data_IF_029721047031
#
_entry.id   IF_029721047031
#
_cell.length_a   1.000
_cell.length_b   1.000
_cell.length_c   1.000
_cell.angle_alpha   90.00
_cell.angle_beta   90.00
_cell.angle_gamma   90.00
#
_symmetry.space_group_name_H-M   'P 1'
#
loop_
_entity.id
_entity.type
_entity.pdbx_description
1 polymer ?
#
# COMPACT_ATOMS: atom_id res chain seq x y z
N UNK A 1 7.87 -23.74 -42.79
CA UNK A 1 7.94 -24.75 -41.77
C UNK A 1 7.06 -23.91 -41.21
N UNK A 2 5.73 -23.49 -41.37
CA UNK A 2 4.73 -22.91 -40.32
C UNK A 2 4.75 -23.06 -38.88
N UNK A 3 5.60 -22.35 -37.76
CA UNK A 3 5.58 -22.76 -36.48
C UNK A 3 4.09 -22.96 -36.15
N UNK A 4 3.65 -24.28 -35.17
CA UNK A 4 2.28 -24.15 -34.61
C UNK A 4 2.09 -22.88 -33.63
N UNK A 5 1.21 -22.17 -33.40
CA UNK A 5 0.98 -21.18 -32.87
C UNK A 5 1.35 -21.83 -31.30
N UNK A 6 1.83 -21.29 -30.20
CA UNK A 6 2.09 -21.54 -29.07
C UNK A 6 0.63 -21.15 -28.12
N UNK A 7 -0.04 -22.26 -28.72
CA UNK A 7 -1.15 -22.15 -27.70
C UNK A 7 -1.40 -22.12 -26.35
N UNK A 8 -0.37 -22.57 -25.50
CA UNK A 8 -0.17 -22.37 -24.26
C UNK A 8 -0.10 -20.92 -23.54
N UNK A 9 0.25 -19.89 -24.92
CA UNK A 9 0.52 -18.85 -24.05
C UNK A 9 -1.01 -17.96 -23.96
N UNK A 10 -1.07 -17.52 -23.34
CA UNK A 10 -2.49 -16.19 -22.69
C UNK A 10 -2.28 -15.05 -22.94
N UNK A 11 -1.21 -14.24 -22.71
CA UNK A 11 -0.50 -13.06 -23.02
C UNK A 11 0.98 -13.19 -22.94
N UNK A 12 1.54 -11.93 -23.72
CA UNK A 12 2.78 -12.12 -24.23
C UNK A 12 2.96 -10.68 -24.08
N UNK A 13 4.05 -9.58 -23.67
CA UNK A 13 4.24 -8.57 -23.21
C UNK A 13 5.48 -8.40 -23.37
N UNK A 14 5.57 -6.99 -24.42
CA UNK A 14 7.12 -6.80 -24.91
C UNK A 14 7.19 -5.57 -24.77
N UNK A 15 8.29 -5.20 -23.54
CA UNK A 15 9.08 -3.53 -23.68
C UNK A 15 7.70 -2.85 -23.44
N UNK A 16 7.07 -3.50 -22.20
CA UNK A 16 5.79 -2.27 -21.40
C UNK A 16 6.76 -1.32 -20.84
N UNK A 17 6.09 0.16 -21.21
CA UNK A 17 6.60 0.76 -20.83
C UNK A 17 5.36 2.00 -20.05
N UNK A 18 5.20 2.48 -19.08
CA UNK A 18 4.49 3.29 -18.05
C UNK A 18 4.65 4.64 -17.47
N UNK A 19 4.81 5.80 -18.04
CA UNK A 19 5.43 6.85 -17.80
C UNK A 19 4.54 7.70 -17.06
N UNK A 20 4.43 8.29 -16.30
CA UNK A 20 3.62 9.60 -15.84
C UNK A 20 4.12 10.58 -15.66
N UNK A 21 4.11 12.31 -15.99
CA UNK A 21 4.05 13.23 -15.51
C UNK A 21 3.76 13.64 -14.24
N UNK A 22 4.96 14.64 -13.42
CA UNK A 22 4.88 14.56 -11.95
C UNK A 22 5.14 15.75 -11.90
N UNK A 23 4.36 16.89 -11.35
CA UNK A 23 4.62 18.51 -11.37
C UNK A 23 4.06 19.22 -12.41
N UNK A 24 4.01 20.47 -12.46
CA UNK A 24 3.61 21.68 -13.21
C UNK A 24 4.98 21.95 -14.11
N UNK A 25 5.23 21.77 -15.20
CA UNK A 25 6.57 22.86 -15.81
C UNK A 25 6.25 24.29 -15.49
N UNK A 26 7.08 24.55 -15.04
CA UNK A 26 7.46 25.80 -14.48
C UNK A 26 8.49 26.39 -15.33
N UNK A 27 8.78 27.78 -15.04
CA UNK A 27 9.75 28.69 -16.45
C UNK A 27 11.10 28.08 -15.66
N UNK A 28 11.54 27.34 -17.02
CA UNK A 28 12.64 27.02 -17.09
C UNK A 28 13.25 24.96 -16.47
N UNK A 29 11.75 24.95 -15.61
CA UNK A 29 11.94 23.11 -15.43
C UNK A 29 11.32 22.45 -16.03
N UNK A 30 11.74 21.22 -16.48
CA UNK A 30 10.96 19.75 -16.95
C UNK A 30 10.16 19.43 -15.87
N UNK A 31 9.19 18.82 -16.82
CA UNK A 31 8.11 18.13 -15.58
C UNK A 31 9.22 16.86 -15.24
N UNK A 32 8.86 16.57 -13.73
CA UNK A 32 9.68 15.39 -13.73
C UNK A 32 8.90 13.90 -13.82
N UNK A 33 9.53 12.95 -14.65
CA UNK A 33 9.00 11.62 -15.17
C UNK A 33 9.22 10.68 -13.85
N UNK A 34 7.73 10.24 -13.61
CA UNK A 34 7.55 8.92 -12.76
C UNK A 34 7.72 7.56 -14.22
N UNK A 35 8.94 6.90 -14.23
CA UNK A 35 8.62 5.70 -14.91
C UNK A 35 8.56 4.54 -14.27
N UNK A 36 6.79 4.19 -13.81
CA UNK A 36 6.37 3.19 -13.28
C UNK A 36 6.30 2.06 -13.58
N UNK A 37 6.56 1.60 -15.31
CA UNK A 37 7.39 0.51 -15.86
C UNK A 37 8.34 1.00 -17.03
N UNK A 38 9.57 0.75 -16.86
CA UNK A 38 10.07 0.97 -18.16
C UNK A 38 11.18 0.17 -18.72
N UNK A 39 10.63 -0.80 -19.67
CA UNK A 39 10.94 -1.91 -20.66
C UNK A 39 10.48 -3.16 -19.74
N UNK A 40 9.33 -3.41 -19.24
CA UNK A 40 9.06 -4.99 -18.69
C UNK A 40 9.16 -5.75 -19.71
N UNK A 41 9.62 -6.74 -20.13
CA UNK A 41 8.54 -7.82 -20.85
C UNK A 41 8.17 -9.49 -19.84
N UNK A 42 7.13 -9.93 -20.21
CA UNK A 42 6.84 -10.50 -19.82
C UNK A 42 5.66 -11.72 -20.66
N UNK A 43 5.72 -13.01 -20.61
CA UNK A 43 4.19 -13.96 -20.82
C UNK A 43 3.72 -14.51 -19.51
N UNK A 44 2.34 -14.41 -19.81
CA UNK A 44 1.55 -15.13 -18.97
C UNK A 44 0.91 -17.00 -19.39
N UNK A 45 1.34 -17.83 -19.16
CA UNK A 45 0.88 -19.18 -20.00
C UNK A 45 0.03 -19.17 -19.21
N UNK A 46 -1.29 -20.65 -19.84
CA UNK A 46 -2.09 -21.01 -19.04
C UNK A 46 -1.71 -22.31 -17.66
N UNK A 47 -2.57 -21.91 -16.71
CA UNK A 47 -2.23 -22.55 -15.46
C UNK A 47 -0.76 -21.37 -14.53
N UNK A 48 -0.46 -20.81 -15.03
CA UNK A 48 0.71 -19.87 -14.27
C UNK A 48 -0.40 -18.50 -13.55
N UNK A 49 0.64 -18.11 -12.58
CA UNK A 49 -0.14 -16.65 -12.02
C UNK A 49 1.29 -15.71 -12.26
N UNK A 50 1.01 -14.57 -12.44
CA UNK A 50 1.68 -13.26 -12.74
C UNK A 50 1.10 -12.45 -11.22
N UNK A 51 1.75 -11.99 -10.31
CA UNK A 51 1.46 -11.20 -9.34
C UNK A 51 3.05 -9.55 -9.58
N UNK A 52 1.76 -8.50 -9.91
CA UNK A 52 2.75 -7.49 -10.06
C UNK A 52 2.80 -7.08 -8.36
N UNK A 53 4.09 -6.26 -8.09
CA UNK A 53 4.34 -6.04 -6.82
C UNK A 53 5.23 -4.99 -6.88
N UNK A 54 4.58 -3.75 -6.26
CA UNK A 54 5.26 -2.51 -6.28
C UNK A 54 6.38 -2.43 -5.55
N UNK A 55 7.05 -1.30 -5.63
CA UNK A 55 7.95 -0.12 -4.42
C UNK A 55 7.55 -0.85 -3.03
N UNK A 56 8.17 -1.59 -2.40
CA UNK A 56 8.43 -1.03 -0.51
C UNK A 56 7.70 -0.17 -0.31
N UNK A 57 6.93 -0.25 1.02
CA UNK A 57 6.47 0.76 1.46
C UNK A 57 4.72 1.23 1.22
N UNK A 58 4.37 1.24 2.43
CA UNK A 58 2.58 1.59 1.87
C UNK A 58 2.09 2.70 3.26
N UNK A 59 0.63 3.07 2.53
CA UNK A 59 0.01 3.47 3.37
C UNK A 59 -1.31 3.42 2.70
N UNK A 60 -2.06 3.13 4.09
CA UNK A 60 -3.56 2.99 3.71
C UNK A 60 -4.46 3.99 4.64
N UNK A 61 -5.54 4.75 4.10
CA UNK A 61 -5.98 5.73 4.92
C UNK A 61 -7.91 5.72 4.92
N UNK A 62 -7.84 6.00 5.80
CA UNK A 62 -9.39 5.71 6.46
C UNK A 62 -9.97 7.23 6.42
N UNK A 63 -10.64 7.95 5.97
CA UNK A 63 -11.38 9.19 6.38
C UNK A 63 -12.52 9.18 6.82
N UNK A 64 -12.96 9.23 7.74
CA UNK A 64 -14.25 8.78 8.98
C UNK A 64 -14.81 10.75 9.20
N UNK A 65 -16.01 11.12 9.24
CA UNK A 65 -16.76 12.17 9.35
C UNK A 65 -17.23 11.61 10.73
N UNK A 66 -16.40 12.72 11.69
CA UNK A 66 -16.94 12.96 13.21
C UNK A 66 -18.08 12.37 13.70
N UNK A 67 -19.19 13.22 12.96
CA UNK A 67 -20.50 12.95 12.98
C UNK A 67 -21.34 12.06 13.04
N UNK A 68 -20.61 10.89 11.85
CA UNK A 68 -21.30 9.66 11.66
C UNK A 68 -20.78 8.63 13.13
N UNK A 69 -19.64 9.35 14.36
CA UNK A 69 -19.23 8.49 15.28
C UNK A 69 -19.62 9.00 16.24
N UNK A 70 -19.21 7.63 17.24
CA UNK A 70 -20.10 7.98 18.78
C UNK A 70 -18.97 8.55 19.09
N UNK A 71 -18.78 9.64 20.33
CA UNK A 71 -17.40 10.07 20.95
C UNK A 71 -17.68 9.10 22.24
N UNK A 72 -16.34 8.43 22.53
CA UNK A 72 -16.20 7.71 24.12
C UNK A 72 -15.87 8.50 25.05
N UNK A 73 -15.99 7.99 26.29
CA UNK A 73 -16.13 8.56 27.55
C UNK A 73 -14.90 9.74 27.44
N UNK A 74 -13.77 9.70 27.06
CA UNK A 74 -12.73 10.15 26.95
C UNK A 74 -12.31 11.61 25.86
N UNK A 75 -13.26 11.86 25.47
CA UNK A 75 -12.70 13.43 24.47
C UNK A 75 -14.25 13.27 23.26
N UNK A 76 -14.12 14.15 22.36
CA UNK A 76 -14.62 13.99 21.39
C UNK A 76 -13.97 12.92 20.17
N UNK A 77 -14.44 12.42 18.85
CA UNK A 77 -14.65 11.38 18.47
C UNK A 77 -12.61 11.27 18.08
N UNK A 78 -11.88 12.44 17.74
CA UNK A 78 -10.58 12.51 16.90
C UNK A 78 -9.88 11.75 18.17
N UNK A 79 -10.39 11.65 19.76
CA UNK A 79 -9.25 11.72 20.71
C UNK A 79 -9.67 10.19 21.16
N UNK A 80 -11.10 10.24 21.19
CA UNK A 80 -11.85 8.70 21.29
C UNK A 80 -10.42 7.59 20.25
N UNK A 81 -11.09 7.68 19.18
CA UNK A 81 -10.59 6.91 18.37
C UNK A 81 -8.50 6.94 18.55
N UNK A 82 -7.88 8.05 18.95
CA UNK A 82 -6.80 7.73 18.79
C UNK A 82 -6.43 7.12 20.79
N UNK A 83 -7.14 7.20 21.42
CA UNK A 83 -7.07 6.50 22.35
C UNK A 83 -7.55 5.09 22.77
N UNK A 84 -8.96 4.48 21.60
CA UNK A 84 -9.18 3.28 21.62
C UNK A 84 -8.29 2.80 20.57
N UNK A 85 -7.24 3.13 19.66
CA UNK A 85 -6.01 2.14 19.25
C UNK A 85 -4.71 2.46 19.89
N UNK A 86 -4.54 3.38 20.48
CA UNK A 86 -3.01 2.95 21.74
C UNK A 86 -3.48 2.10 22.94
N UNK A 87 -4.96 2.00 23.26
CA UNK A 87 -5.38 1.22 23.98
C UNK A 87 -5.51 -0.60 23.79
N UNK A 88 -5.79 -0.34 22.31
CA UNK A 88 -6.13 -1.50 21.84
C UNK A 88 -4.67 -2.67 21.50
N UNK A 89 -3.60 -1.32 20.61
CA UNK A 89 -2.37 -1.97 20.76
C UNK A 89 -1.52 -1.75 21.29
N UNK A 90 -1.42 -1.73 22.63
CA UNK A 90 -1.14 -1.11 23.58
C UNK A 90 0.26 -2.42 24.51
N UNK A 91 -0.13 -3.40 23.87
CA UNK A 91 1.08 -4.80 24.17
C UNK A 91 1.46 -4.81 22.99
N UNK A 92 1.61 -4.21 21.80
CA UNK A 92 2.52 -4.72 20.78
C UNK A 92 3.31 -3.97 20.57
N UNK A 93 4.77 -4.84 20.75
CA UNK A 93 6.43 -3.95 20.50
C UNK A 93 6.13 -3.38 19.19
N UNK A 94 5.76 -3.82 17.61
CA UNK A 94 5.48 -3.83 16.46
C UNK A 94 5.07 -2.34 16.30
N UNK A 95 3.84 -1.62 17.09
CA UNK A 95 3.10 -1.27 16.42
C UNK A 95 2.93 0.28 16.77
N UNK A 96 3.64 1.13 16.44
CA UNK A 96 3.25 2.70 17.01
C UNK A 96 1.83 3.80 16.84
N UNK A 97 1.39 4.30 17.92
CA UNK A 97 0.26 5.27 17.39
C UNK A 97 0.47 6.75 17.79
N UNK A 98 0.04 7.11 16.54
CA UNK A 98 0.94 8.71 16.80
C UNK A 98 -0.82 9.73 16.54
N UNK A 99 -0.64 10.74 17.00
CA UNK A 99 -1.53 11.67 16.99
C UNK A 99 -1.25 12.86 16.24
N UNK A 100 -0.01 13.00 15.33
CA UNK A 100 0.61 14.37 14.61
C UNK A 100 1.90 13.24 13.74
N UNK A 101 2.18 13.69 12.58
CA UNK A 101 2.98 12.98 11.53
C UNK A 101 4.72 14.04 11.85
N UNK A 102 5.12 13.21 12.56
CA UNK A 102 6.32 13.70 13.04
C UNK A 102 7.22 14.16 11.52
N UNK A 103 7.78 15.33 11.63
CA UNK A 103 8.31 16.16 10.59
C UNK A 103 7.41 16.75 9.64
N UNK A 104 5.66 16.50 9.88
CA UNK A 104 4.62 17.21 8.86
C UNK A 104 4.63 16.17 7.56
N UNK A 105 5.48 15.47 7.30
CA UNK A 105 5.02 14.47 5.99
C UNK A 105 5.58 13.09 6.24
N UNK A 106 4.37 12.67 5.43
CA UNK A 106 4.16 11.34 5.23
C UNK A 106 5.44 10.40 4.49
N UNK A 107 6.15 9.63 5.24
CA UNK A 107 6.91 8.86 4.19
C UNK A 107 6.60 7.53 3.77
N UNK A 108 6.07 6.96 2.86
CA UNK A 108 5.61 5.85 2.80
C UNK A 108 7.07 4.78 2.90
N UNK A 109 8.16 4.84 2.52
CA UNK A 109 8.93 4.09 2.93
C UNK A 109 10.02 4.10 3.90
N UNK A 110 9.35 4.87 5.12
CA UNK A 110 10.24 4.90 6.45
C UNK A 110 10.39 3.44 7.20
N UNK A 111 9.36 2.67 6.96
CA UNK A 111 9.24 1.70 7.73
C UNK A 111 9.74 0.20 6.78
N UNK A 112 10.49 0.65 5.92
CA UNK A 112 10.68 -0.47 4.75
C UNK A 112 12.02 -1.77 5.33
N UNK A 113 11.47 -3.04 5.39
CA UNK A 113 12.61 -4.03 5.89
C UNK A 113 12.34 -4.17 6.94
N UNK A 114 10.66 -3.45 7.85
CA UNK A 114 10.65 -3.74 8.88
C UNK A 114 9.37 -4.09 9.35
N UNK A 115 8.98 -5.14 10.23
CA UNK A 115 7.78 -5.89 10.55
C UNK A 115 6.76 -4.67 11.12
N UNK A 116 7.05 -3.53 11.60
CA UNK A 116 6.92 -2.43 11.83
C UNK A 116 5.39 -1.88 11.52
N UNK A 117 4.59 -1.49 12.33
CA UNK A 117 3.24 -0.58 11.73
C UNK A 117 3.37 0.66 12.30
N UNK A 118 2.92 1.77 11.89
CA UNK A 118 2.46 3.12 12.35
C UNK A 118 1.10 3.52 11.76
N UNK A 119 0.20 3.86 13.60
CA UNK A 119 -0.76 4.28 12.94
C UNK A 119 -1.11 6.17 13.34
N UNK A 120 -1.49 6.58 12.37
CA UNK A 120 -1.66 7.93 12.41
C UNK A 120 -2.93 8.69 12.60
N UNK A 121 -3.83 8.91 14.14
CA UNK A 121 -5.04 9.60 14.04
C UNK A 121 -4.85 11.57 13.79
N UNK A 122 -5.65 11.61 12.65
CA UNK A 122 -5.66 13.16 12.13
C UNK A 122 -6.73 13.62 11.78
N UNK A 123 -7.07 14.50 12.84
CA UNK A 123 -7.79 15.37 12.64
C UNK A 123 -8.02 16.64 11.59
N UNK A 124 -8.84 16.76 10.72
CA UNK A 124 -9.02 18.44 10.74
C UNK A 124 -8.99 19.19 11.68
N UNK A 125 -8.73 20.75 11.43
CA UNK A 125 -8.78 21.87 12.23
C UNK A 125 -10.02 21.72 12.69
N UNK A 126 -11.25 21.92 11.96
CA UNK A 126 -12.89 21.95 12.52
C UNK A 126 -12.96 20.77 12.82
N UNK A 127 -12.13 19.61 13.01
CA UNK A 127 -12.30 18.09 13.89
C UNK A 127 -13.82 17.56 13.71
N UNK A 128 -14.52 17.80 12.50
CA UNK A 128 -15.45 16.96 11.62
C UNK A 128 -14.86 15.77 10.53
N UNK A 129 -13.68 15.93 10.43
CA UNK A 129 -13.16 15.11 9.53
C UNK A 129 -11.62 13.95 10.03
N UNK A 130 -11.87 12.47 10.62
CA UNK A 130 -10.59 12.12 11.30
C UNK A 130 -10.06 11.29 9.71
N UNK A 131 -8.85 11.38 9.55
CA UNK A 131 -8.21 10.43 8.91
C UNK A 131 -7.45 9.27 9.92
N UNK A 132 -7.75 8.31 9.57
CA UNK A 132 -6.76 6.93 10.83
C UNK A 132 -5.66 6.87 9.14
N UNK A 133 -4.72 6.75 9.03
CA UNK A 133 -3.37 6.53 8.08
C UNK A 133 -2.74 5.26 8.77
N UNK A 134 -2.73 3.90 8.17
CA UNK A 134 -1.56 3.33 8.82
C UNK A 134 -0.62 3.50 7.50
N UNK A 135 1.09 3.42 8.35
CA UNK A 135 2.36 2.98 7.49
C UNK A 135 2.73 1.70 7.90
N UNK A 136 3.46 1.05 6.87
CA UNK A 136 3.42 -0.17 6.51
C UNK A 136 4.42 -1.25 6.06
N UNK A 137 5.33 -1.41 5.50
CA UNK A 137 6.09 -2.31 4.87
C UNK A 137 4.90 -3.55 3.93
N UNK A 138 4.77 -3.06 2.69
CA UNK A 138 4.02 -4.34 1.90
C UNK A 138 4.41 -5.51 1.34
N UNK A 139 5.55 -4.94 1.39
CA UNK A 139 6.63 -6.55 0.95
C UNK A 139 7.14 -6.97 2.45
N UNK A 140 6.92 -6.70 3.74
CA UNK A 140 7.52 -7.73 4.69
C UNK A 140 6.39 -9.24 4.72
N UNK A 141 7.10 -10.17 5.59
CA UNK A 141 6.28 -11.14 5.92
C UNK A 141 4.84 -11.71 5.55
N UNK A 142 4.44 -11.25 5.47
CA UNK A 142 2.97 -10.89 5.33
C UNK A 142 2.15 -11.31 4.12
N UNK A 143 3.18 -10.36 2.96
CA UNK A 143 2.33 -10.15 1.58
C UNK A 143 3.61 -11.56 0.99
N UNK A 144 4.56 -11.82 0.93
CA UNK A 144 5.36 -13.13 0.29
C UNK A 144 4.78 -14.06 1.22
N UNK A 145 4.34 -14.01 2.70
CA UNK A 145 3.64 -15.06 3.04
C UNK A 145 2.45 -16.02 2.77
N UNK A 146 1.59 -14.64 2.10
CA UNK A 146 0.20 -14.97 1.41
C UNK A 146 0.50 -14.79 -0.19
N UNK A 147 1.47 -14.81 -0.90
CA UNK A 147 1.85 -15.09 -2.10
C UNK A 147 2.53 -16.48 -1.76
N UNK A 148 3.27 -17.23 -0.99
CA UNK A 148 3.72 -18.69 -0.89
C UNK A 148 2.77 -19.72 -0.62
N UNK A 149 1.62 -18.96 0.38
CA UNK A 149 0.24 -19.84 0.33
C UNK A 149 -0.64 -19.42 -0.49
N UNK A 150 -0.84 -18.43 -1.08
CA UNK A 150 -1.09 -18.77 -2.80
C UNK A 150 -0.47 -19.75 -3.94
N UNK A 151 1.11 -19.56 -4.02
CA UNK A 151 1.56 -20.39 -4.93
C UNK A 151 1.50 -21.83 -4.27
N UNK A 152 1.33 -22.22 -2.60
CA UNK A 152 1.22 -23.46 -2.08
C UNK A 152 0.31 -23.98 -2.34
N UNK A 153 -1.18 -23.22 -2.44
CA UNK A 153 -3.33 -23.61 -2.79
C UNK A 153 -2.92 -23.94 -4.12
N UNK A 154 -2.39 -23.15 -4.81
CA UNK A 154 -2.17 -23.54 -6.04
C UNK A 154 -1.50 -24.77 -7.34
N UNK A 155 -0.14 -25.03 -6.19
CA UNK A 155 0.49 -26.25 -6.39
C UNK A 155 -0.47 -27.59 -5.74
N UNK A 156 -0.98 -27.64 -4.92
CA UNK A 156 -1.99 -28.55 -4.04
C UNK A 156 -3.13 -28.68 -4.91
N UNK A 157 -3.43 -27.68 -5.66
CA UNK A 157 -4.84 -27.51 -7.35
C UNK A 157 -4.53 -28.47 -7.86
N UNK A 158 -3.52 -28.96 -8.30
CA UNK A 158 -3.49 -30.04 -9.64
C UNK A 158 -4.96 -31.16 -10.00
N UNK A 159 -5.40 -30.55 -10.66
CA UNK A 159 -6.17 -31.08 -11.46
C UNK A 159 -5.59 -32.06 -13.01
#
# INVERSE_FOLDING_TARGET
MTGMADTDRLLAVDDLKVHFARGKAGWGRRPEVVRAVDGVSFDIRRGSTLALVGRQGMLVSLVLHAGLLRAGPHGDVPDTLLSTYRQHYSASEDIAVHATVPGGRLDPEALNDTNRMEIFVLADPGRRHVTAIARLDNLGKGSSGAALVNLELMARLRV
#
